data_IF_974849958598
#
_entry.id   IF_974849958598
#
_cell.length_a   1.000
_cell.length_b   1.000
_cell.length_c   1.000
_cell.angle_alpha   90.00
_cell.angle_beta   90.00
_cell.angle_gamma   90.00
#
_symmetry.space_group_name_H-M   'P 1'
#
loop_
_entity.id
_entity.type
_entity.pdbx_description
1 polymer ?
#
# COMPACT_ATOMS: atom_id res chain seq x y z
N UNK A 1 0.63 -1.23 70.02
CA UNK A 1 0.83 -2.09 68.50
C UNK A 1 0.07 -1.95 67.53
N UNK A 2 1.22 -1.40 66.17
CA UNK A 2 0.72 -0.82 65.08
C UNK A 2 1.27 -2.21 63.82
N UNK A 3 0.65 -2.50 63.09
CA UNK A 3 1.31 -3.28 62.17
C UNK A 3 1.14 -2.54 60.66
N UNK A 4 2.66 -2.31 60.59
CA UNK A 4 2.52 -1.55 59.06
C UNK A 4 2.72 -2.43 57.77
N UNK A 5 1.73 -2.71 57.57
CA UNK A 5 1.78 -3.11 55.77
C UNK A 5 2.33 -2.51 54.73
N UNK A 6 3.77 -3.60 54.46
CA UNK A 6 4.40 -2.91 53.27
C UNK A 6 3.97 -3.39 52.41
N UNK A 7 3.19 -2.63 51.59
CA UNK A 7 3.09 -2.71 49.76
C UNK A 7 4.33 -3.19 48.87
N UNK A 8 5.19 -3.90 48.53
CA UNK A 8 6.10 -4.17 47.81
C UNK A 8 6.00 -4.08 45.74
N UNK A 9 5.00 -3.17 45.38
CA UNK A 9 4.95 -3.25 44.14
C UNK A 9 6.11 -3.47 43.26
N UNK A 10 6.15 -4.48 42.55
CA UNK A 10 7.01 -5.39 41.68
C UNK A 10 6.22 -4.49 40.47
N UNK A 11 7.10 -3.70 39.67
CA UNK A 11 7.42 -3.10 38.76
C UNK A 11 8.11 -4.53 37.57
N UNK A 12 7.35 -5.12 37.39
CA UNK A 12 7.86 -5.66 36.30
C UNK A 12 8.17 -5.15 34.93
N UNK A 13 9.22 -4.28 34.73
CA UNK A 13 9.53 -3.65 33.42
C UNK A 13 10.03 -4.73 32.44
N UNK A 14 8.85 -5.80 31.49
CA UNK A 14 9.39 -6.14 30.48
C UNK A 14 10.22 -5.12 29.61
N UNK A 15 11.10 -4.75 29.85
CA UNK A 15 12.10 -4.87 28.14
C UNK A 15 11.97 -6.01 27.95
N UNK A 16 11.00 -6.37 26.60
CA UNK A 16 11.29 -6.88 25.33
C UNK A 16 12.78 -6.50 24.53
N UNK A 17 13.13 -7.33 24.98
CA UNK A 17 15.03 -7.48 24.09
C UNK A 17 13.70 -8.12 22.62
N UNK A 18 13.69 -7.13 21.62
CA UNK A 18 13.66 -7.76 20.53
C UNK A 18 14.46 -8.68 20.49
N UNK A 19 14.74 -10.04 20.10
CA UNK A 19 15.28 -11.10 19.58
C UNK A 19 14.97 -11.09 17.98
N UNK A 20 15.74 -10.18 17.33
CA UNK A 20 15.88 -10.20 15.98
C UNK A 20 15.34 -11.59 15.49
N UNK A 21 14.60 -12.13 15.80
CA UNK A 21 13.88 -13.30 14.57
C UNK A 21 14.61 -13.29 13.52
N UNK A 22 14.64 -13.86 12.74
CA UNK A 22 15.43 -13.66 11.28
C UNK A 22 13.61 -13.78 10.40
N UNK A 23 12.87 -12.72 10.08
CA UNK A 23 11.70 -12.46 9.66
C UNK A 23 12.03 -12.82 8.27
N UNK A 24 11.26 -14.30 7.81
CA UNK A 24 11.86 -14.57 6.47
C UNK A 24 10.86 -14.09 5.43
N UNK A 25 10.72 -12.90 4.48
CA UNK A 25 9.76 -12.84 3.69
C UNK A 25 9.00 -13.80 3.26
N UNK A 26 7.65 -13.67 2.83
CA UNK A 26 6.42 -14.58 2.39
C UNK A 26 6.95 -14.36 1.08
N UNK A 27 7.57 -13.87 0.16
CA UNK A 27 8.08 -13.29 -0.92
C UNK A 27 7.75 -14.82 -1.69
N UNK A 28 7.55 -15.45 -2.57
CA UNK A 28 7.49 -16.71 -3.59
C UNK A 28 6.75 -16.46 -5.07
N UNK A 29 8.23 -16.55 -6.00
CA UNK A 29 7.55 -16.49 -7.21
C UNK A 29 6.69 -17.27 -7.92
N UNK A 30 7.01 -19.13 -7.50
CA UNK A 30 6.63 -20.07 -8.05
C UNK A 30 4.99 -19.95 -7.51
N UNK A 31 4.76 -19.05 -6.38
CA UNK A 31 3.34 -19.22 -5.74
C UNK A 31 2.37 -18.10 -7.00
N UNK A 32 3.57 -16.84 -6.81
CA UNK A 32 2.74 -15.64 -7.45
C UNK A 32 2.55 -16.18 -9.10
N UNK A 33 3.25 -17.22 -9.85
CA UNK A 33 2.94 -17.44 -11.27
C UNK A 33 1.61 -17.99 -11.46
N UNK A 34 1.58 -19.44 -10.44
CA UNK A 34 0.06 -20.29 -10.46
C UNK A 34 -0.67 -18.57 -9.83
N UNK A 35 -0.90 -18.36 -9.53
CA UNK A 35 -1.87 -17.32 -8.35
C UNK A 35 -2.52 -16.21 -9.38
N UNK A 36 -1.63 -16.00 -10.30
CA UNK A 36 -1.96 -14.41 -11.16
C UNK A 36 -1.76 -15.29 -12.34
N UNK A 37 -1.98 -16.42 -12.61
CA UNK A 37 -2.71 -17.35 -13.98
C UNK A 37 -3.73 -16.66 -13.94
N UNK A 38 -5.08 -16.33 -13.58
CA UNK A 38 -6.35 -15.38 -13.95
C UNK A 38 -6.56 -14.69 -14.62
N UNK A 39 -7.41 -14.59 -15.24
CA UNK A 39 -7.17 -13.21 -16.36
C UNK A 39 -7.94 -12.65 -14.93
N UNK A 40 -8.24 -11.32 -15.17
CA UNK A 40 -8.78 -9.41 -14.11
C UNK A 40 -10.09 -9.82 -14.94
N UNK A 41 -10.33 -9.98 -16.32
CA UNK A 41 -11.88 -9.92 -16.81
C UNK A 41 -12.80 -10.67 -16.08
N UNK A 42 -12.81 -11.95 -15.75
CA UNK A 42 -13.31 -12.72 -14.49
C UNK A 42 -13.10 -12.57 -13.18
N UNK A 43 -12.67 -11.98 -12.89
CA UNK A 43 -12.21 -11.20 -10.91
C UNK A 43 -13.61 -10.72 -10.79
N UNK A 44 -13.80 -10.55 -9.64
CA UNK A 44 -14.77 -10.15 -8.87
C UNK A 44 -14.18 -8.56 -8.62
N UNK A 45 -14.79 -7.62 -8.97
CA UNK A 45 -13.86 -6.28 -8.74
C UNK A 45 -13.92 -5.41 -7.35
N UNK A 46 -13.06 -4.90 -6.65
CA UNK A 46 -13.37 -3.78 -5.57
C UNK A 46 -13.24 -2.30 -6.29
N UNK A 47 -14.36 -2.08 -5.58
CA UNK A 47 -14.65 -0.90 -6.12
C UNK A 47 -14.51 0.52 -4.75
N UNK A 48 -14.64 1.90 -5.45
CA UNK A 48 -14.61 2.72 -4.11
C UNK A 48 -15.44 2.66 -3.48
N UNK A 49 -16.94 2.64 -3.50
CA UNK A 49 -17.74 2.56 -2.92
C UNK A 49 -18.12 0.81 -1.82
N UNK A 50 -17.07 0.26 -1.72
CA UNK A 50 -16.64 -1.02 -0.76
C UNK A 50 -15.73 -0.41 0.23
N UNK A 51 -15.39 1.10 0.23
CA UNK A 51 -14.72 1.79 1.28
C UNK A 51 -15.38 2.71 1.83
N UNK A 52 -15.02 3.41 2.93
CA UNK A 52 -15.23 4.45 3.09
C UNK A 52 -14.69 5.79 4.01
N UNK A 53 -14.32 7.12 4.07
CA UNK A 53 -13.70 7.62 4.82
C UNK A 53 -14.32 7.51 6.37
N UNK A 54 -13.44 8.23 7.14
CA UNK A 54 -13.57 8.27 8.75
C UNK A 54 -13.32 7.11 9.27
N UNK A 55 -12.90 5.79 9.30
CA UNK A 55 -13.14 4.61 9.79
C UNK A 55 -13.00 4.95 11.35
N UNK A 56 -13.33 3.95 12.16
CA UNK A 56 -12.48 3.77 13.23
C UNK A 56 -11.32 2.51 13.23
N UNK A 57 -10.59 2.60 14.56
CA UNK A 57 -9.97 1.03 14.30
C UNK A 57 -10.72 -0.56 14.36
N UNK A 58 -11.64 -0.55 14.53
CA UNK A 58 -12.55 -1.75 14.88
C UNK A 58 -13.39 -1.69 13.83
N UNK A 59 -13.45 -0.43 12.49
CA UNK A 59 -14.36 -0.30 11.16
C UNK A 59 -13.00 -1.02 10.40
N UNK A 60 -12.52 -0.62 10.34
CA UNK A 60 -11.21 -0.62 9.53
C UNK A 60 -10.50 -2.07 9.53
N UNK A 61 -10.77 -2.49 10.57
CA UNK A 61 -10.55 -4.34 10.72
C UNK A 61 -11.55 -4.92 10.23
N UNK A 62 -13.16 -4.78 10.21
CA UNK A 62 -13.94 -6.08 10.01
C UNK A 62 -13.57 -5.74 8.65
N UNK A 63 -13.74 -4.26 7.74
CA UNK A 63 -13.66 -4.08 6.09
C UNK A 63 -12.65 -4.39 5.66
N UNK A 64 -11.78 -4.83 6.41
CA UNK A 64 -10.43 -5.11 5.83
C UNK A 64 -10.66 -7.14 5.68
N UNK A 65 -11.37 -7.39 6.64
CA UNK A 65 -11.83 -8.99 6.75
C UNK A 65 -12.63 -9.47 5.55
N UNK A 66 -13.60 -8.27 5.42
CA UNK A 66 -14.69 -8.40 4.65
C UNK A 66 -14.04 -8.72 3.80
N UNK A 67 -13.27 -7.60 3.09
CA UNK A 67 -12.92 -7.21 1.80
C UNK A 67 -11.57 -8.74 1.14
N UNK A 68 -11.32 -8.54 2.18
CA UNK A 68 -9.95 -9.68 1.97
C UNK A 68 -10.85 -11.12 1.95
N UNK A 69 -12.09 -11.37 2.02
CA UNK A 69 -13.04 -12.36 2.45
C UNK A 69 -13.91 -12.59 1.19
N UNK A 70 -14.00 -11.15 0.55
CA UNK A 70 -15.11 -11.44 -0.56
C UNK A 70 -14.64 -12.22 -2.02
N UNK A 71 -13.23 -12.14 -1.60
CA UNK A 71 -12.58 -12.44 -3.15
C UNK A 71 -12.88 -11.07 -4.25
N UNK A 72 -13.11 -9.80 -4.22
CA UNK A 72 -12.83 -8.76 -4.97
C UNK A 72 -11.52 -8.84 -5.34
N UNK A 73 -11.06 -8.11 -6.37
CA UNK A 73 -9.68 -7.72 -6.55
C UNK A 73 -9.62 -6.75 -7.28
N UNK A 74 -8.28 -5.84 -6.93
CA UNK A 74 -8.23 -4.63 -8.07
C UNK A 74 -8.44 -4.92 -9.61
N UNK A 75 -8.84 -3.72 -9.97
CA UNK A 75 -9.34 -3.60 -11.94
C UNK A 75 -8.29 -3.79 -11.88
N UNK A 76 -7.62 -4.20 -13.10
CA UNK A 76 -6.71 -4.69 -13.98
C UNK A 76 -5.20 -5.13 -12.69
N UNK A 77 -5.93 -6.30 -11.78
CA UNK A 77 -4.93 -6.28 -11.35
C UNK A 77 -4.24 -7.40 -11.93
N UNK A 78 -2.70 -7.97 -11.58
CA UNK A 78 -1.76 -8.30 -12.10
C UNK A 78 -2.25 -9.45 -12.58
N UNK A 79 -1.60 -9.58 -13.71
CA UNK A 79 -1.56 -11.36 -14.32
C UNK A 79 0.12 -11.93 -14.96
N UNK A 80 -0.39 -13.11 -14.86
CA UNK A 80 1.06 -13.91 -15.69
C UNK A 80 0.91 -14.33 -17.03
N UNK A 81 2.24 -14.26 -17.70
CA UNK A 81 1.88 -15.07 -19.00
C UNK A 81 2.76 -15.94 -19.08
N UNK A 82 2.57 -17.23 -18.64
CA UNK A 82 3.24 -18.42 -19.01
C UNK A 82 4.15 -18.51 -20.71
N UNK A 83 3.55 -17.82 -21.55
CA UNK A 83 4.53 -17.82 -22.63
C UNK A 83 5.97 -17.03 -22.58
N UNK A 84 5.79 -16.02 -21.98
CA UNK A 84 6.33 -14.54 -21.88
C UNK A 84 7.48 -15.02 -20.51
N UNK A 85 7.21 -15.86 -19.66
CA UNK A 85 7.35 -15.39 -18.16
C UNK A 85 7.59 -14.35 -17.81
N UNK A 86 6.17 -13.84 -17.29
CA UNK A 86 6.13 -12.60 -17.27
C UNK A 86 5.22 -11.88 -16.36
N UNK A 87 5.34 -11.28 -15.70
CA UNK A 87 4.12 -10.68 -14.75
C UNK A 87 3.60 -9.29 -15.60
N UNK A 88 2.24 -8.77 -15.52
CA UNK A 88 1.94 -7.51 -15.92
C UNK A 88 1.00 -6.90 -15.49
N UNK A 89 0.88 -5.69 -15.10
CA UNK A 89 -0.30 -4.85 -14.71
C UNK A 89 -0.58 -3.84 -16.22
N UNK A 90 -2.03 -3.71 -15.71
CA UNK A 90 -2.63 -2.64 -16.96
C UNK A 90 -2.92 -1.27 -16.48
N UNK A 91 -2.93 -0.49 -18.13
CA UNK A 91 -3.26 0.75 -17.74
C UNK A 91 -3.70 0.67 -19.07
N UNK A 92 -5.46 1.18 -18.69
CA UNK A 92 -6.29 2.08 -19.85
C UNK A 92 -5.75 3.34 -20.52
N UNK A 93 -5.94 3.43 -21.51
CA UNK A 93 -5.68 4.64 -22.16
C UNK A 93 -7.36 5.57 -21.83
N UNK A 94 -7.72 6.58 -22.34
CA UNK A 94 -8.73 7.58 -22.69
C UNK A 94 -9.97 6.93 -23.74
N UNK A 95 -9.12 5.93 -24.54
CA UNK A 95 -9.74 5.24 -25.30
C UNK A 95 -10.44 4.09 -24.86
N UNK A 96 -10.44 3.54 -23.24
CA UNK A 96 -10.69 2.75 -22.83
C UNK A 96 -9.30 1.18 -23.49
N UNK A 97 -8.75 1.43 -24.25
CA UNK A 97 -7.68 0.71 -24.61
C UNK A 97 -6.35 -0.20 -23.80
N UNK A 98 -6.35 -0.90 -23.10
CA UNK A 98 -6.09 -1.93 -21.80
C UNK A 98 -4.34 -1.93 -23.09
N UNK A 99 -3.32 -1.63 -21.72
CA UNK A 99 -1.79 -1.79 -22.19
C UNK A 99 -1.09 -2.87 -21.13
N UNK A 100 -0.47 -3.71 -21.69
CA UNK A 100 0.52 -4.46 -20.32
C UNK A 100 1.33 -3.72 -20.22
N UNK A 101 1.65 -3.48 -19.19
CA UNK A 101 3.35 -3.37 -18.50
C UNK A 101 3.77 -4.17 -17.70
N UNK A 102 4.94 -4.53 -18.42
CA UNK A 102 5.40 -5.68 -17.51
C UNK A 102 6.34 -5.16 -16.10
N UNK A 103 5.91 -6.28 -15.33
CA UNK A 103 6.37 -6.36 -13.99
C UNK A 103 7.63 -6.66 -13.57
N UNK A 104 8.79 -5.97 -13.24
CA UNK A 104 10.25 -7.09 -12.59
C UNK A 104 10.20 -7.61 -11.53
N UNK A 105 10.90 -8.91 -11.25
CA UNK A 105 11.00 -9.57 -10.27
C UNK A 105 11.32 -8.73 -8.89
N UNK A 106 12.69 -7.89 -9.24
CA UNK A 106 12.99 -6.69 -8.04
C UNK A 106 11.91 -5.87 -7.62
N UNK A 107 10.91 -5.44 -8.39
CA UNK A 107 9.47 -4.54 -8.15
C UNK A 107 8.73 -5.42 -7.49
N UNK A 108 8.55 -6.70 -7.26
CA UNK A 108 7.52 -7.42 -7.30
C UNK A 108 7.67 -7.64 -5.20
N UNK A 109 9.01 -8.36 -5.64
CA UNK A 109 9.65 -8.36 -4.39
C UNK A 109 9.83 -7.17 -3.40
N UNK A 110 9.94 -5.87 -3.79
CA UNK A 110 10.29 -4.67 -3.44
C UNK A 110 9.00 -4.22 -2.30
N UNK A 111 7.83 -4.54 -3.27
CA UNK A 111 6.79 -4.40 -2.80
C UNK A 111 6.00 -4.87 -1.56
N UNK A 112 6.48 -6.39 -1.80
CA UNK A 112 5.96 -7.81 -0.79
C UNK A 112 6.77 -7.08 0.47
N UNK A 113 8.30 -6.88 0.54
CA UNK A 113 9.14 -6.48 1.61
C UNK A 113 8.67 -5.07 2.21
N UNK A 114 8.23 -4.01 1.29
CA UNK A 114 7.91 -2.93 2.11
C UNK A 114 6.59 -2.83 2.93
N UNK A 115 5.57 -3.32 2.03
CA UNK A 115 4.49 -4.80 3.14
C UNK A 115 4.92 -4.98 4.06
N UNK A 116 5.65 -6.08 4.11
CA UNK A 116 5.76 -6.90 5.37
C UNK A 116 6.54 -5.88 6.85
N UNK A 117 7.53 -5.26 6.21
CA UNK A 117 8.23 -4.19 7.03
C UNK A 117 7.30 -3.22 7.74
N UNK A 118 6.27 -2.47 6.94
CA UNK A 118 5.63 -1.76 7.36
C UNK A 118 4.71 -2.28 8.31
N UNK A 119 3.71 -2.99 8.25
CA UNK A 119 3.56 -4.26 9.22
C UNK A 119 4.07 -4.84 10.40
N UNK A 120 5.35 -4.92 10.13
CA UNK A 120 6.16 -5.51 11.41
C UNK A 120 6.56 -4.18 12.45
N UNK A 121 6.53 -3.08 11.61
CA UNK A 121 6.78 -1.56 12.47
C UNK A 121 5.37 -1.21 12.98
N UNK A 122 4.13 -1.19 12.57
CA UNK A 122 3.35 -0.58 12.67
C UNK A 122 2.64 0.61 11.71
N UNK A 123 3.19 0.09 10.74
CA UNK A 123 3.12 1.84 9.93
C UNK A 123 1.78 1.31 9.35
N UNK A 124 1.48 0.12 8.83
CA UNK A 124 0.34 -0.23 8.61
C UNK A 124 -0.51 -1.96 9.29
N UNK A 125 -1.89 -1.53 9.55
CA UNK A 125 -2.42 -2.60 10.43
C UNK A 125 -2.22 -3.43 8.79
N UNK A 126 -3.13 -3.07 8.32
CA UNK A 126 -3.94 -3.80 6.69
C UNK A 126 -3.20 -3.75 5.47
N UNK A 127 -3.50 -4.42 4.69
CA UNK A 127 -3.05 -3.60 2.83
C UNK A 127 -4.18 -3.64 1.72
N UNK A 128 -4.93 -2.76 2.31
CA UNK A 128 -6.04 -1.97 1.86
C UNK A 128 -6.01 -0.36 1.62
N UNK A 129 -6.97 -0.14 0.31
CA UNK A 129 -7.19 1.53 -0.12
C UNK A 129 -7.01 2.04 1.54
N UNK A 130 -7.88 1.95 2.36
CA UNK A 130 -7.41 2.92 3.54
C UNK A 130 -6.42 3.07 4.63
N UNK A 131 -5.61 1.45 4.15
CA UNK A 131 -4.19 1.54 5.02
C UNK A 131 -3.63 0.83 4.09
N UNK A 132 -2.47 1.59 3.45
CA UNK A 132 -1.21 0.80 2.75
C UNK A 132 -1.90 0.90 1.27
N UNK A 133 -2.72 1.06 0.82
CA UNK A 133 -3.38 0.89 -0.41
C UNK A 133 -3.04 1.35 -1.64
N UNK A 134 -2.51 2.47 -1.61
CA UNK A 134 -1.93 3.27 -2.83
C UNK A 134 -0.59 4.00 -2.74
N UNK A 135 -0.04 4.15 -3.89
CA UNK A 135 1.28 5.07 -3.74
C UNK A 135 1.55 5.99 -5.09
N UNK A 136 2.26 6.97 -4.02
CA UNK A 136 2.69 8.13 -5.54
C UNK A 136 3.93 7.59 -5.61
N UNK A 137 4.62 8.02 -7.06
CA UNK A 137 6.11 7.77 -7.15
C UNK A 137 6.97 8.59 -7.00
N UNK A 138 8.21 8.86 -6.40
CA UNK A 138 8.96 9.60 -6.32
C UNK A 138 10.60 9.28 -6.83
N UNK A 139 11.27 10.33 -7.61
CA UNK A 139 12.65 9.80 -7.98
C UNK A 139 13.41 11.66 -7.59
N UNK A 140 14.89 10.87 -7.95
CA UNK A 140 15.49 12.04 -7.49
C UNK A 140 15.63 13.32 -8.73
N UNK A 141 15.79 14.53 -8.30
CA UNK A 141 15.09 14.96 -9.27
C UNK A 141 16.12 15.31 -10.64
N UNK A 142 17.62 15.12 -10.25
CA UNK A 142 18.12 14.81 -10.82
C UNK A 142 17.89 13.81 -12.00
N UNK A 143 17.72 12.61 -11.68
CA UNK A 143 17.40 11.38 -12.35
C UNK A 143 16.27 11.58 -13.09
N UNK A 144 15.34 12.29 -12.54
CA UNK A 144 14.24 12.24 -13.18
C UNK A 144 14.42 12.94 -14.60
N UNK A 145 14.93 14.32 -14.37
CA UNK A 145 15.08 15.29 -15.58
C UNK A 145 16.24 14.63 -16.72
N UNK A 146 16.94 13.66 -16.47
CA UNK A 146 18.09 13.06 -17.49
C UNK A 146 17.51 11.65 -17.78
N UNK A 147 16.58 11.33 -16.95
CA UNK A 147 15.94 9.59 -17.47
C UNK A 147 14.52 9.75 -18.07
N UNK A 148 13.19 10.58 -17.52
CA UNK A 148 11.96 10.34 -17.76
C UNK A 148 11.70 11.63 -18.08
N UNK A 149 12.13 13.15 -18.07
CA UNK A 149 11.39 14.07 -18.58
C UNK A 149 11.12 14.37 -19.96
N UNK A 150 11.81 13.70 -20.95
CA UNK A 150 12.13 13.87 -22.25
C UNK A 150 10.74 13.13 -23.13
N UNK A 151 9.92 11.71 -22.24
CA UNK A 151 9.50 10.86 -22.61
C UNK A 151 7.82 11.97 -23.36
N UNK A 152 7.50 11.67 -24.15
CA UNK A 152 6.23 11.54 -24.48
C UNK A 152 4.86 11.13 -23.77
N UNK A 153 4.16 11.63 -24.24
CA UNK A 153 2.87 10.79 -23.20
C UNK A 153 2.32 10.27 -24.01
N UNK A 154 2.30 9.58 -25.31
CA UNK A 154 1.49 8.57 -26.10
C UNK A 154 1.14 7.14 -25.46
N UNK A 155 0.45 6.45 -25.86
CA UNK A 155 0.21 5.39 -25.09
C UNK A 155 1.57 4.34 -25.10
N UNK A 156 2.20 4.43 -26.00
CA UNK A 156 3.00 3.19 -26.16
C UNK A 156 4.28 3.82 -25.55
N UNK A 157 4.49 5.21 -25.27
CA UNK A 157 5.95 5.73 -25.05
C UNK A 157 5.51 5.73 -23.08
N UNK A 158 4.11 5.49 -22.88
CA UNK A 158 3.46 5.97 -21.66
C UNK A 158 3.39 4.38 -20.77
N UNK A 159 3.53 3.70 -21.42
CA UNK A 159 3.68 2.27 -21.26
C UNK A 159 5.05 1.73 -20.91
N UNK A 160 5.92 2.33 -22.19
CA UNK A 160 7.28 2.40 -21.71
C UNK A 160 8.10 2.69 -20.32
N UNK A 161 7.29 3.84 -20.43
CA UNK A 161 7.82 4.42 -19.14
C UNK A 161 7.57 4.10 -17.53
N UNK A 162 5.90 3.62 -18.01
CA UNK A 162 6.03 2.80 -16.73
C UNK A 162 7.04 1.30 -15.96
N UNK A 163 7.24 0.71 -17.31
CA UNK A 163 8.22 -0.46 -17.13
C UNK A 163 9.28 0.35 -16.61
N UNK A 164 9.85 1.28 -17.35
CA UNK A 164 11.31 1.89 -16.41
C UNK A 164 11.18 2.34 -15.29
N UNK A 165 9.94 3.15 -14.88
CA UNK A 165 9.62 3.55 -13.57
C UNK A 165 9.59 2.55 -13.10
N UNK A 166 9.13 1.66 -12.96
CA UNK A 166 8.64 0.26 -11.94
C UNK A 166 9.73 -0.63 -11.99
N UNK A 167 10.62 -0.59 -12.75
CA UNK A 167 11.90 -1.12 -12.84
C UNK A 167 13.58 -0.69 -12.32
N UNK A 168 12.81 0.70 -11.97
CA UNK A 168 13.90 1.76 -11.04
C UNK A 168 14.34 1.34 -10.23
N UNK A 169 15.47 1.16 -9.57
CA UNK A 169 15.78 1.21 -8.16
C UNK A 169 15.67 2.08 -7.60
N UNK A 170 15.69 3.57 -8.12
CA UNK A 170 16.22 4.78 -7.51
C UNK A 170 14.41 5.39 -7.45
N UNK A 171 13.68 4.82 -7.64
CA UNK A 171 11.97 5.04 -7.72
C UNK A 171 11.59 4.85 -6.16
N UNK A 172 11.10 5.62 -5.21
CA UNK A 172 10.39 5.54 -4.10
C UNK A 172 9.07 5.94 -4.47
N UNK A 173 8.33 4.82 -3.59
CA UNK A 173 6.64 4.70 -3.86
C UNK A 173 6.31 5.15 -2.41
N UNK A 174 5.92 6.75 -2.30
CA UNK A 174 5.44 6.88 -0.94
C UNK A 174 3.85 6.70 -0.79
N UNK A 175 3.58 5.77 0.41
CA UNK A 175 2.12 5.16 0.87
C UNK A 175 1.94 6.31 1.73
N UNK A 176 0.81 6.44 1.67
CA UNK A 176 -0.15 7.30 2.63
C UNK A 176 -0.97 6.24 3.65
N UNK A 177 -0.37 5.44 4.31
CA UNK A 177 -1.14 4.31 5.39
C UNK A 177 -2.15 5.33 6.60
N UNK A 178 -3.02 4.52 6.84
CA UNK A 178 -4.57 5.53 7.57
C UNK A 178 -5.22 6.44 6.65
N UNK A 179 -4.85 6.35 5.58
CA UNK A 179 -5.52 7.16 4.75
C UNK A 179 -7.06 7.83 5.05
N UNK A 180 -7.56 7.07 5.69
CA UNK A 180 -9.27 6.73 5.96
C UNK A 180 -9.19 6.53 7.05
N UNK A 181 -8.61 6.71 8.23
CA UNK A 181 -8.64 6.61 9.55
C UNK A 181 -8.94 7.70 10.17
N UNK A 182 -10.02 8.07 10.60
CA UNK A 182 -10.10 9.18 11.77
C UNK A 182 -9.27 8.80 13.03
N UNK A 183 -8.22 9.84 12.61
CA UNK A 183 -7.41 10.73 13.60
C UNK A 183 -7.36 11.86 14.37
N UNK A 184 -8.82 12.56 13.88
CA UNK A 184 -8.75 13.97 14.34
C UNK A 184 -10.69 13.93 14.66
N UNK A 185 -10.87 14.59 15.58
CA UNK A 185 -11.61 15.40 16.21
C UNK A 185 -12.69 16.33 15.24
N UNK A 186 -14.14 16.57 15.94
CA UNK A 186 -14.91 17.51 15.01
C UNK A 186 -13.81 18.83 14.90
N UNK A 187 -13.03 19.43 15.94
CA UNK A 187 -12.64 20.79 16.18
C UNK A 187 -11.22 20.43 15.45
N UNK A 188 -10.62 19.38 14.48
CA UNK A 188 -9.21 18.82 14.03
C UNK A 188 -8.44 18.86 14.61
N UNK A 189 -8.78 18.81 16.31
CA UNK A 189 -7.74 18.08 17.27
C UNK A 189 -7.11 16.55 16.84
N UNK A 190 -5.98 16.36 17.33
CA UNK A 190 -5.70 14.91 17.15
C UNK A 190 -6.50 14.42 18.58
N UNK A 191 -6.96 13.23 18.27
CA UNK A 191 -7.76 12.27 19.02
C UNK A 191 -6.68 11.42 20.18
N UNK A 192 -6.73 12.21 21.60
CA UNK A 192 -5.89 11.84 22.53
C UNK A 192 -5.87 10.31 23.24
N UNK A 193 -5.39 9.59 22.06
CA UNK A 193 -5.25 7.89 22.02
C UNK A 193 -3.65 8.23 21.28
N UNK A 194 -2.52 7.27 22.35
CA UNK A 194 -1.31 6.98 22.17
C UNK A 194 -1.16 6.15 20.61
N UNK A 195 -2.08 5.06 20.13
CA UNK A 195 -2.25 4.57 18.91
C UNK A 195 -2.51 5.62 17.57
N UNK A 196 -3.39 6.08 17.54
CA UNK A 196 -3.70 7.11 16.56
C UNK A 196 -2.70 8.49 16.34
N UNK A 197 -2.08 8.74 17.53
CA UNK A 197 -1.43 9.59 17.09
C UNK A 197 0.05 9.48 16.88
N UNK A 198 0.49 8.17 16.65
CA UNK A 198 1.58 7.06 16.75
C UNK A 198 1.59 6.57 14.91
N UNK A 199 0.22 6.70 14.61
CA UNK A 199 -0.48 6.48 13.35
C UNK A 199 -0.51 7.85 12.50
N UNK A 200 -0.77 8.75 13.06
CA UNK A 200 -0.78 10.46 12.55
C UNK A 200 0.47 10.74 11.97
N UNK A 201 1.33 10.32 13.08
CA UNK A 201 2.80 10.83 12.64
C UNK A 201 3.29 10.16 11.99
N UNK A 202 3.37 8.74 11.69
CA UNK A 202 3.86 7.80 11.00
C UNK A 202 3.03 7.55 9.30
N UNK A 203 2.24 8.02 9.51
CA UNK A 203 1.18 7.76 8.00
C UNK A 203 1.71 8.18 6.71
N UNK A 204 3.11 8.38 6.55
CA UNK A 204 3.83 8.52 4.91
C UNK A 204 5.14 8.09 5.27
N UNK A 205 5.05 6.67 4.51
CA UNK A 205 5.75 5.91 4.46
C UNK A 205 6.22 5.48 3.17
N UNK A 206 7.82 6.02 2.77
CA UNK A 206 8.66 6.31 1.77
C UNK A 206 9.54 4.99 1.59
N UNK A 207 8.86 4.33 0.55
CA UNK A 207 9.65 2.60 0.41
C UNK A 207 11.07 2.82 -0.59
N UNK A 208 12.27 1.67 -1.04
CA UNK A 208 12.80 1.35 -1.40
C UNK A 208 12.56 0.73 -2.36
N UNK A 209 12.56 0.72 -3.84
CA UNK A 209 12.58 0.17 -4.63
C UNK A 209 13.65 -1.17 -5.36
N UNK A 210 14.37 -0.93 -4.24
CA UNK A 210 15.92 -2.06 -4.25
C UNK A 210 16.17 -3.59 -3.74
N UNK A 211 14.72 -3.59 -3.59
CA UNK A 211 14.75 -5.10 -2.89
C UNK A 211 15.17 -5.11 -1.30
N UNK A 212 15.62 -4.17 -0.47
CA UNK A 212 16.12 -4.25 0.54
C UNK A 212 14.70 -4.09 1.77
N UNK A 213 13.44 -3.70 1.21
CA UNK A 213 12.24 -3.24 2.30
C UNK A 213 12.56 -2.28 2.92
N UNK A 214 13.64 -1.31 2.60
CA UNK A 214 13.80 -0.48 3.11
C UNK A 214 12.68 1.23 3.48
N UNK A 215 11.93 1.30 4.28
CA UNK A 215 11.30 2.29 4.79
C UNK A 215 12.09 3.37 5.57
N UNK A 216 11.30 4.67 5.24
CA UNK A 216 11.86 5.83 5.51
C UNK A 216 10.39 6.55 5.90
N UNK A 217 10.28 7.32 6.89
CA UNK A 217 8.38 8.27 7.31
C UNK A 217 8.93 9.43 6.85
N UNK A 218 8.12 10.03 6.00
CA UNK A 218 8.25 11.77 6.01
C UNK A 218 6.91 12.23 6.57
N UNK A 219 7.43 13.37 7.21
CA UNK A 219 6.52 13.86 8.64
C UNK A 219 6.44 15.82 7.27
N UNK A 220 4.76 15.80 7.50
CA UNK A 220 4.52 16.89 7.45
C UNK A 220 3.90 17.90 8.44
N UNK A 221 4.98 18.65 9.39
CA UNK A 221 4.42 19.26 10.05
C UNK A 221 3.26 20.70 9.51
N UNK A 222 3.33 21.04 8.77
CA UNK A 222 2.30 22.11 8.69
C UNK A 222 0.90 22.03 7.77
N UNK A 223 0.98 20.83 7.49
CA UNK A 223 -0.34 20.41 7.13
C UNK A 223 -1.13 19.29 8.58
N UNK A 224 -2.35 20.00 8.21
CA UNK A 224 -3.17 19.50 9.73
C UNK A 224 -3.76 17.90 9.49
N UNK A 225 -3.37 17.51 8.20
CA UNK A 225 -3.69 16.15 7.90
C UNK A 225 -2.16 15.39 8.40
N UNK A 226 -1.40 16.16 8.44
CA UNK A 226 0.13 15.40 8.22
C UNK A 226 0.42 14.84 6.95
N UNK A 227 -0.75 15.21 5.37
CA UNK A 227 -0.16 14.46 4.25
C UNK A 227 0.97 15.40 3.78
N UNK A 228 1.81 14.33 3.09
CA UNK A 228 3.15 14.73 2.41
C UNK A 228 3.27 14.41 0.87
N UNK A 229 3.02 15.81 0.21
CA UNK A 229 3.00 16.05 -1.28
C UNK A 229 4.08 16.36 -2.14
N UNK A 230 4.77 16.36 -1.01
CA UNK A 230 6.69 17.07 -1.70
C UNK A 230 7.33 15.87 -1.07
N UNK A 231 8.56 15.37 -1.98
CA UNK A 231 9.64 15.49 -0.63
C UNK A 231 10.71 15.61 -1.56
N UNK A 232 11.74 16.72 -0.37
CA UNK A 232 12.80 17.67 -0.58
C UNK A 232 13.69 16.68 -2.48
N UNK A 233 14.01 17.69 -3.07
CA UNK A 233 15.01 16.94 -4.09
C UNK A 233 14.59 16.18 -5.18
N UNK A 234 12.97 15.44 -4.73
CA UNK A 234 12.74 14.75 -5.81
C UNK A 234 11.41 15.18 -6.17
N UNK A 235 11.55 14.60 -7.56
CA UNK A 235 10.09 14.53 -8.79
C UNK A 235 9.43 13.94 -8.14
N UNK A 236 7.82 14.23 -7.67
CA UNK A 236 6.80 14.01 -8.19
C UNK A 236 6.23 13.00 -9.43
N UNK A 237 5.91 12.11 -9.21
CA UNK A 237 5.14 11.73 -10.50
C UNK A 237 3.71 10.65 -9.60
N UNK A 238 2.53 11.57 -9.52
CA UNK A 238 1.36 11.33 -8.84
C UNK A 238 0.76 9.98 -9.19
N UNK A 239 0.74 9.84 -10.49
CA UNK A 239 -0.05 8.45 -10.38
C UNK A 239 1.24 7.17 -10.46
N UNK A 240 0.86 6.43 -9.34
CA UNK A 240 1.54 5.13 -8.55
C UNK A 240 0.75 4.33 -8.97
N UNK A 241 0.63 3.02 -8.17
CA UNK A 241 0.20 2.19 -7.93
C UNK A 241 -0.59 1.87 -7.18
N UNK A 242 -1.70 0.65 -7.20
CA UNK A 242 -2.53 0.64 -5.95
C UNK A 242 -2.18 -1.20 -5.23
N UNK A 243 -2.53 -1.16 -4.41
CA UNK A 243 -1.73 -2.37 -3.48
C UNK A 243 -3.71 -3.08 -2.81
N UNK A 244 -3.97 -4.18 -2.67
CA UNK A 244 -4.80 -5.15 -2.34
C UNK A 244 -4.74 -6.16 -1.78
N UNK A 245 -5.44 -6.12 -0.69
CA UNK A 245 -4.66 -7.72 0.10
C UNK A 245 -6.80 -8.68 -0.23
N UNK A 246 -5.94 -9.66 -1.06
CA UNK A 246 -7.65 -10.14 -1.65
C UNK A 246 -6.78 -11.87 -1.00
N UNK A 247 -8.33 -13.07 -0.87
CA UNK A 247 -7.79 -14.29 -0.58
C UNK A 247 -7.55 -14.92 -1.95
N UNK A 248 -8.04 -13.83 -3.11
CA UNK A 248 -7.47 -14.22 -4.58
C UNK A 248 -6.46 -13.54 -5.04
N UNK A 249 -6.01 -12.87 -4.12
CA UNK A 249 -4.56 -12.04 -4.61
C UNK A 249 -3.96 -12.68 -5.18
N UNK A 250 -2.83 -12.06 -5.88
CA UNK A 250 -1.30 -12.76 -6.59
C UNK A 250 0.00 -13.06 -5.86
N UNK A 251 -0.01 -11.83 -5.18
CA UNK A 251 1.12 -11.82 -4.42
C UNK A 251 1.44 -12.18 -2.98
N UNK A 252 2.06 -13.28 -2.58
CA UNK A 252 1.85 -13.66 -1.36
C UNK A 252 2.67 -12.72 0.05
N UNK A 253 2.37 -12.46 1.10
CA UNK A 253 3.16 -11.55 1.75
C UNK A 253 3.04 -12.33 3.26
N UNK A 254 3.88 -12.02 4.53
CA UNK A 254 3.80 -12.23 5.45
C UNK A 254 3.71 -11.37 6.47
N UNK A 255 2.36 -12.09 7.71
CA UNK A 255 1.97 -11.20 8.46
C UNK A 255 3.03 -11.17 9.49
N UNK A 256 3.14 -9.70 10.42
CA UNK A 256 4.00 -9.78 11.56
C UNK A 256 3.62 -11.46 12.62
N UNK A 257 2.56 -12.34 12.39
CA UNK A 257 1.84 -12.92 13.31
C UNK A 257 2.50 -14.54 12.54
N UNK A 258 3.11 -14.58 11.12
CA UNK A 258 3.46 -15.49 10.64
C UNK A 258 2.65 -16.09 9.31
N UNK A 259 1.23 -15.43 9.45
CA UNK A 259 0.25 -15.60 8.28
C UNK A 259 0.56 -15.28 6.53
N UNK A 260 -0.03 -16.21 5.99
CA UNK A 260 0.51 -15.46 4.19
C UNK A 260 -0.81 -15.50 4.15
N UNK A 261 -0.91 -13.89 3.61
CA UNK A 261 -1.75 -13.43 2.53
C UNK A 261 -1.68 -13.20 1.52
N UNK A 262 -2.37 -12.60 0.61
CA UNK A 262 -2.38 -12.67 -0.97
C UNK A 262 -2.43 -11.48 -1.17
N UNK A 263 -1.89 -10.01 -1.81
CA UNK A 263 -2.51 -9.23 -2.70
C UNK A 263 -2.23 -8.50 -3.89
N UNK A 264 -3.15 -7.90 -4.90
CA UNK A 264 -2.91 -7.48 -6.22
C UNK A 264 -2.17 -6.08 -6.27
N UNK A 265 -1.58 -6.18 -7.44
CA UNK A 265 -1.13 -4.65 -7.64
C UNK A 265 -1.99 -4.41 -9.22
N UNK A 266 -2.14 -3.36 -8.97
CA UNK A 266 -2.58 -2.34 -10.16
C UNK A 266 -2.46 -1.10 -10.54
N UNK A 267 -2.41 -0.33 -12.07
CA UNK A 267 -2.41 1.01 -12.37
C UNK A 267 -3.24 1.60 -12.41
N UNK A 268 -4.54 1.01 -12.12
CA UNK A 268 -5.78 1.83 -11.70
C UNK A 268 -6.42 1.92 -10.68
N UNK A 269 -7.09 3.02 -10.21
CA UNK A 269 -7.29 3.51 -9.09
C UNK A 269 -8.87 2.51 -8.90
N UNK A 270 -9.43 2.67 -7.70
CA UNK A 270 -10.46 1.76 -7.51
C UNK A 270 -11.69 2.93 -8.15
N UNK A 271 -12.46 2.26 -8.95
CA UNK A 271 -13.59 2.88 -9.86
C UNK A 271 -14.70 2.85 -8.71
N UNK A 272 -15.61 3.76 -9.19
CA UNK A 272 -16.86 3.39 -8.08
C UNK A 272 -17.93 2.64 -9.04
N UNK A 273 -19.09 1.09 -8.27
CA UNK A 273 -19.51 0.41 -8.91
C UNK A 273 -20.78 1.00 -9.89
N UNK A 274 -20.94 0.96 -11.09
CA UNK A 274 -21.86 1.49 -11.67
C UNK A 274 -23.33 0.65 -11.28
N UNK A 275 -23.14 -0.21 -10.87
CA UNK A 275 -24.87 -0.57 -10.05
C UNK A 275 -24.81 -0.42 -9.14
N UNK A 276 -24.06 0.14 -8.07
CA UNK A 276 -24.57 0.93 -6.93
C UNK A 276 -25.37 1.86 -7.18
N UNK A 277 -27.05 1.98 -6.49
CA UNK A 277 -27.59 3.21 -6.70
C UNK A 277 -27.06 3.93 -6.23
N UNK A 278 -26.91 5.42 -7.17
CA UNK A 278 -26.76 6.45 -6.43
C UNK A 278 -27.21 7.08 -5.56
N UNK A 279 -26.77 6.90 -4.21
CA UNK A 279 -27.37 7.30 -3.25
C UNK A 279 -26.02 8.38 -2.49
N UNK A 280 -25.25 8.37 -2.93
CA UNK A 280 -24.25 9.12 -2.18
C UNK A 280 -22.98 9.68 -2.72
N UNK A 281 -23.12 10.65 -3.63
CA UNK A 281 -22.04 11.72 -4.18
C UNK A 281 -20.72 12.24 -3.68
N UNK A 282 -20.83 11.91 -2.27
CA UNK A 282 -19.36 12.41 -1.59
C UNK A 282 -17.98 11.91 -1.38
N UNK A 283 -17.82 11.63 -2.83
CA UNK A 283 -16.38 11.24 -3.21
C UNK A 283 -15.71 11.96 -4.49
N UNK A 284 -15.18 12.31 -3.87
CA UNK A 284 -13.96 13.88 -5.32
C UNK A 284 -13.01 13.64 -4.19
N UNK A 285 -11.73 13.20 -4.93
CA UNK A 285 -10.14 13.28 -4.81
C UNK A 285 -9.49 14.99 -4.81
#
# INVERSE_FOLDING_TARGET
MKALWLFISLFYGFAALAQSTNFKSGFNLEEAKVRCASDFVHSKTLYSNDVHWGYSIEEMAQDFTTIYNSGKRLSYHSTYDAITDNFYVHYDDSNNKTYPVKLTKGFIKSVTQQIENALQAGYADYVFFPDMGHSHLYFPEEHWQKNYAQWKLDPEARRQLYEAMLADPQMRPLYHTCEQLKMQDENKALIDDDFLKFRYWNRNVLGKNDESGDLQIEVNSVDNFNTVREVPGHYLFSAGYNISASREGCFPYKTPEGQILYFDISLSDLKYDPKASSNNDDFLF
#
